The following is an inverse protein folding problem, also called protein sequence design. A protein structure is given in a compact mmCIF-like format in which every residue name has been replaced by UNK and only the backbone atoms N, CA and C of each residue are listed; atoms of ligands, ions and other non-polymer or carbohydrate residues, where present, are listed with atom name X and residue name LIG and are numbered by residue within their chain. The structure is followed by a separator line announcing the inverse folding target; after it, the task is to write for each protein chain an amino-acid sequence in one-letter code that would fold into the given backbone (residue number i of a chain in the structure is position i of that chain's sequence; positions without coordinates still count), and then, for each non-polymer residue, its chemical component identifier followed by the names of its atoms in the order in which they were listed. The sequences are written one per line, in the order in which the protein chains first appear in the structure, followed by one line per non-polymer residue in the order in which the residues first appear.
data_IF_716176057262
#
_entry.id   IF_716176057262
#
_cell.length_a   1.000
_cell.length_b   1.000
_cell.length_c   1.000
_cell.angle_alpha   90.00
_cell.angle_beta   90.00
_cell.angle_gamma   90.00
#
_symmetry.space_group_name_H-M   'P 1'
#
loop_
_entity.id
_entity.type
_entity.pdbx_description
1 polymer ?
#
# COMPACT_ATOMS: atom_id res chain seq x y z
N UNK A 1 60.98 -27.35 -14.51
CA UNK A 1 60.19 -26.38 -13.28
C UNK A 1 61.07 -26.71 -12.46
N UNK A 2 61.60 -25.62 -11.70
CA UNK A 2 62.05 -25.50 -10.28
C UNK A 2 61.13 -26.02 -9.02
N UNK A 3 61.41 -26.69 -8.07
CA UNK A 3 60.80 -27.26 -6.93
C UNK A 3 60.03 -25.86 -5.78
N UNK A 4 60.77 -24.74 -6.43
CA UNK A 4 60.23 -23.39 -5.22
C UNK A 4 59.10 -23.48 -6.12
N UNK A 5 58.69 -23.13 -7.49
CA UNK A 5 57.80 -22.49 -8.09
C UNK A 5 56.71 -23.15 -7.55
N UNK A 6 56.56 -24.47 -8.14
CA UNK A 6 55.18 -25.11 -6.98
C UNK A 6 54.96 -24.72 -5.66
N UNK A 7 55.80 -25.06 -5.06
CA UNK A 7 55.72 -24.24 -3.55
C UNK A 7 55.09 -23.33 -3.00
N UNK A 8 55.64 -22.16 -4.10
CA UNK A 8 54.92 -20.87 -4.18
C UNK A 8 53.72 -20.95 -4.72
N UNK A 9 53.31 -21.66 -5.77
CA UNK A 9 52.08 -22.17 -6.21
C UNK A 9 50.49 -22.17 -5.23
N UNK A 10 51.50 -23.62 -4.88
CA UNK A 10 50.24 -24.26 -3.77
C UNK A 10 50.47 -23.09 -2.43
N UNK A 11 50.98 -22.73 -1.60
CA UNK A 11 51.11 -21.64 -0.69
C UNK A 11 50.09 -20.29 -1.29
N UNK A 12 50.16 -19.79 -2.86
CA UNK A 12 49.54 -18.77 -3.11
C UNK A 12 47.68 -19.27 -3.45
N UNK A 13 47.66 -20.76 -3.92
CA UNK A 13 46.28 -21.54 -3.72
C UNK A 13 45.78 -21.54 -2.55
N UNK A 14 46.07 -22.66 -1.54
CA UNK A 14 45.75 -22.37 -0.06
C UNK A 14 45.33 -21.13 0.60
N UNK A 15 46.26 -19.99 0.21
CA UNK A 15 45.75 -18.28 0.67
C UNK A 15 44.46 -17.87 0.15
N UNK A 16 44.20 -18.15 -1.84
CA UNK A 16 43.44 -17.46 -2.50
C UNK A 16 42.13 -18.76 -1.47
N UNK A 17 42.22 -20.19 -1.32
CA UNK A 17 41.20 -20.47 -0.96
C UNK A 17 40.88 -20.44 -0.06
N UNK A 18 41.31 -19.93 1.51
CA UNK A 18 41.41 -19.76 2.24
C UNK A 18 40.34 -18.46 2.72
N UNK A 19 40.93 -17.38 1.54
CA UNK A 19 40.26 -16.00 1.31
C UNK A 19 38.75 -16.19 0.56
N UNK A 20 38.67 -17.03 0.16
CA UNK A 20 37.44 -17.00 -0.40
C UNK A 20 36.70 -18.43 0.40
N UNK A 21 36.78 -19.05 0.90
CA UNK A 21 35.92 -20.02 2.15
C UNK A 21 35.81 -18.79 3.19
N UNK A 22 36.65 -18.18 3.49
CA UNK A 22 36.56 -16.98 5.05
C UNK A 22 35.66 -16.42 4.66
N UNK A 23 35.86 -15.31 2.92
CA UNK A 23 34.82 -14.68 2.58
C UNK A 23 33.37 -14.71 2.34
N UNK A 24 33.00 -16.60 2.03
CA UNK A 24 32.14 -16.97 1.89
C UNK A 24 31.08 -17.25 3.29
N UNK A 25 32.16 -17.87 4.03
CA UNK A 25 31.43 -17.91 5.69
C UNK A 25 31.09 -16.55 5.86
N UNK A 26 31.90 -15.33 5.96
CA UNK A 26 31.44 -14.57 6.52
C UNK A 26 30.04 -13.65 5.74
N UNK A 27 29.97 -14.10 4.48
CA UNK A 27 28.99 -13.90 3.82
C UNK A 27 27.70 -14.28 4.55
N UNK A 28 27.56 -15.62 4.64
CA UNK A 28 26.87 -16.56 5.00
C UNK A 28 26.59 -16.00 6.19
N UNK A 29 27.24 -15.73 7.16
CA UNK A 29 27.14 -15.24 8.43
C UNK A 29 26.08 -14.09 8.57
N UNK A 30 26.85 -12.80 7.35
CA UNK A 30 25.97 -11.66 7.55
C UNK A 30 24.09 -11.90 6.86
N UNK A 31 24.06 -12.93 5.82
CA UNK A 31 23.24 -12.73 5.24
C UNK A 31 22.01 -13.20 5.67
N UNK A 32 22.86 -14.64 6.86
CA UNK A 32 21.84 -15.26 8.26
C UNK A 32 20.88 -13.89 8.93
N UNK A 33 21.99 -13.33 9.11
CA UNK A 33 21.09 -11.92 10.39
C UNK A 33 20.55 -10.92 9.52
N UNK A 34 21.38 -10.36 8.14
CA UNK A 34 20.52 -8.80 7.66
C UNK A 34 19.81 -9.51 6.52
N UNK A 35 20.22 -10.98 5.76
CA UNK A 35 19.32 -11.10 4.47
C UNK A 35 19.82 -9.84 3.62
N UNK A 36 21.25 -10.51 2.93
CA UNK A 36 21.85 -9.86 1.87
C UNK A 36 21.23 -10.39 0.26
N UNK A 37 20.84 -12.01 0.55
CA UNK A 37 20.77 -12.55 -0.81
C UNK A 37 19.30 -11.93 -1.73
N UNK A 38 18.38 -11.70 -2.47
CA UNK A 38 17.38 -11.79 -2.60
C UNK A 38 16.51 -12.69 -1.96
N UNK A 39 15.10 -11.98 -1.72
CA UNK A 39 13.80 -12.98 -1.07
C UNK A 39 13.62 -13.70 -2.25
N UNK A 40 12.45 -14.86 -2.05
CA UNK A 40 11.32 -15.40 -3.23
C UNK A 40 10.56 -14.04 -3.39
N UNK A 41 9.80 -14.09 -4.75
CA UNK A 41 8.91 -13.30 -5.31
C UNK A 41 7.89 -13.91 -4.99
N UNK A 42 6.87 -13.20 -3.84
CA UNK A 42 5.81 -13.61 -3.29
C UNK A 42 4.87 -12.69 -3.87
N UNK A 43 3.70 -12.89 -4.32
CA UNK A 43 2.49 -11.55 -5.06
C UNK A 43 1.64 -11.61 -3.92
N UNK A 44 1.11 -10.25 -3.62
CA UNK A 44 0.15 -10.38 -2.50
C UNK A 44 -1.56 -11.14 -3.03
N UNK A 45 -1.58 -11.69 -3.86
CA UNK A 45 -2.53 -12.51 -4.63
C UNK A 45 -2.28 -14.14 -3.80
N UNK A 46 -1.09 -14.62 -3.34
CA UNK A 46 -0.64 -15.52 -2.27
C UNK A 46 -1.78 -15.67 -1.21
N UNK A 47 -1.73 -14.23 -0.61
CA UNK A 47 -2.51 -13.91 0.59
C UNK A 47 -3.79 -13.64 0.70
N UNK A 48 -4.32 -13.40 -0.30
CA UNK A 48 -5.79 -13.07 -0.76
C UNK A 48 -6.28 -14.44 0.23
N UNK A 49 -7.62 -14.28 1.42
CA UNK A 49 -8.18 -15.55 1.49
C UNK A 49 -9.71 -15.20 1.57
N UNK A 50 -10.07 -16.37 1.16
CA UNK A 50 -12.18 -16.53 1.16
C UNK A 50 -12.04 -14.80 -0.01
N UNK A 51 -13.05 -13.92 0.51
CA UNK A 51 -13.85 -12.98 -0.15
C UNK A 51 -12.92 -11.92 0.02
N UNK A 52 -11.69 -11.59 -0.11
CA UNK A 52 -10.98 -10.53 -0.43
C UNK A 52 -11.01 -9.72 -1.09
N UNK A 53 -12.14 -8.46 -0.99
CA UNK A 53 -12.52 -7.88 -1.76
C UNK A 53 -11.98 -6.29 -2.31
N UNK A 54 -10.88 -5.85 -1.51
CA UNK A 54 -10.33 -4.91 -1.06
C UNK A 54 -8.91 -4.61 -1.14
N UNK A 55 -8.60 -4.63 -2.25
CA UNK A 55 -7.00 -4.17 -2.68
C UNK A 55 -6.54 -3.16 -2.69
N UNK A 56 -5.52 -2.99 -2.03
CA UNK A 56 -4.30 -1.43 -2.62
C UNK A 56 -3.22 -2.14 -2.24
N UNK A 57 -2.65 -1.83 -3.72
CA UNK A 57 -1.26 -2.27 -3.84
C UNK A 57 -0.35 -0.92 -4.54
N UNK A 58 1.05 -1.41 -4.01
CA UNK A 58 1.98 -0.39 -3.83
C UNK A 58 3.33 -0.67 -4.73
N UNK A 59 4.00 -0.42 -5.83
CA UNK A 59 4.73 -0.91 -6.60
C UNK A 59 6.03 0.18 -6.36
N UNK A 60 6.75 -0.18 -5.16
CA UNK A 60 7.74 0.75 -4.94
C UNK A 60 9.00 1.04 -5.89
N UNK A 61 8.66 -0.27 -7.35
CA UNK A 61 10.11 -0.27 -7.62
C UNK A 61 9.69 0.71 -8.84
N UNK A 62 8.31 0.55 -9.57
CA UNK A 62 7.92 1.62 -10.77
C UNK A 62 8.34 2.93 -9.89
N UNK A 63 8.25 3.47 -8.60
CA UNK A 63 8.96 4.47 -8.69
C UNK A 63 10.60 5.18 -8.49
N UNK A 64 10.99 3.80 -8.51
CA UNK A 64 12.67 4.11 -7.72
C UNK A 64 13.10 5.57 -8.50
N UNK A 65 12.88 5.69 -10.13
CA UNK A 65 13.49 6.85 -11.30
C UNK A 65 12.86 8.23 -10.38
N UNK A 66 11.74 8.01 -9.43
CA UNK A 66 11.18 9.33 -9.11
C UNK A 66 11.94 9.81 -7.59
N UNK A 67 11.86 8.77 -6.74
CA UNK A 67 12.12 8.36 -5.47
C UNK A 67 13.42 8.99 -5.21
N UNK A 68 14.27 8.64 -5.69
CA UNK A 68 16.01 9.16 -5.75
C UNK A 68 16.04 10.77 -5.84
N UNK A 69 15.60 11.28 -6.72
CA UNK A 69 15.37 12.95 -6.91
C UNK A 69 15.06 13.43 -5.53
N UNK A 70 13.98 12.67 -4.60
CA UNK A 70 13.85 13.41 -3.40
C UNK A 70 14.71 13.66 -2.34
N UNK A 71 15.79 13.18 -2.65
CA UNK A 71 16.77 13.11 -1.66
C UNK A 71 17.62 14.36 -1.58
N UNK A 72 17.66 14.67 -0.22
CA UNK A 72 17.90 16.27 0.02
C UNK A 72 19.94 16.12 -0.01
N UNK A 73 20.56 16.33 -1.14
CA UNK A 73 21.64 16.88 -1.14
C UNK A 73 22.58 16.81 0.03
N UNK A 74 21.52 17.15 1.34
CA UNK A 74 22.14 17.62 2.62
C UNK A 74 22.12 16.39 3.53
N UNK A 75 21.27 15.71 3.08
CA UNK A 75 21.39 14.31 3.76
C UNK A 75 22.92 13.66 3.89
N UNK A 76 23.78 13.60 4.88
CA UNK A 76 24.75 13.02 5.06
C UNK A 76 24.63 11.41 5.01
N UNK A 77 24.66 10.69 3.45
CA UNK A 77 24.38 9.30 3.31
C UNK A 77 26.00 8.91 3.60
N UNK A 78 26.43 7.87 3.72
CA UNK A 78 27.52 7.16 3.41
C UNK A 78 28.06 6.81 1.77
N UNK A 79 26.80 7.09 1.13
CA UNK A 79 27.28 7.01 -0.23
C UNK A 79 26.08 7.96 -0.88
N UNK A 80 27.02 8.80 -2.47
CA UNK A 80 26.65 9.77 -3.04
C UNK A 80 25.41 9.15 -3.90
N UNK A 81 24.32 10.36 -3.84
CA UNK A 81 23.27 10.39 -4.74
C UNK A 81 23.24 9.18 -6.17
N UNK A 82 24.25 9.32 -6.67
CA UNK A 82 24.39 8.26 -8.15
C UNK A 82 24.44 6.83 -7.76
N UNK A 83 25.21 6.51 -6.30
CA UNK A 83 24.95 5.34 -6.10
C UNK A 83 23.55 4.59 -5.56
N UNK A 84 23.08 5.72 -4.46
CA UNK A 84 21.79 5.46 -3.99
C UNK A 84 20.64 5.08 -5.21
N UNK A 85 20.80 5.93 -6.39
CA UNK A 85 19.58 5.67 -7.42
C UNK A 85 20.14 4.10 -8.12
N UNK A 86 21.07 3.79 -8.01
CA UNK A 86 21.96 2.40 -8.18
C UNK A 86 21.44 1.66 -7.42
N UNK A 87 21.24 1.70 -6.18
CA UNK A 87 21.09 1.09 -4.92
C UNK A 87 19.61 0.84 -4.52
N UNK A 88 18.84 1.42 -4.91
CA UNK A 88 17.29 1.39 -4.52
C UNK A 88 16.53 0.61 -5.42
N UNK A 89 16.68 -0.11 -6.87
CA UNK A 89 15.86 -1.76 -7.25
C UNK A 89 16.65 -2.68 -6.12
N UNK A 90 17.75 -2.41 -5.79
CA UNK A 90 17.71 -3.84 -4.63
C UNK A 90 17.44 -3.67 -2.92
N UNK A 91 17.30 -2.61 -2.43
CA UNK A 91 16.95 -1.94 -1.53
C UNK A 91 14.97 -2.22 -0.95
N UNK A 92 14.39 -1.73 -2.37
CA UNK A 92 13.03 -1.12 -2.37
C UNK A 92 12.25 -2.59 -2.07
N UNK A 93 11.10 -2.69 -1.36
CA UNK A 93 10.31 -3.76 -1.98
C UNK A 93 9.46 -3.51 -3.05
N UNK A 94 9.26 -5.42 -3.92
CA UNK A 94 9.29 -5.67 -5.19
C UNK A 94 7.82 -5.15 -4.94
N UNK A 95 6.79 -5.38 -3.92
CA UNK A 95 5.37 -5.00 -3.64
C UNK A 95 5.17 -4.69 -2.00
N UNK A 96 3.71 -3.34 -2.34
CA UNK A 96 3.85 -3.17 -0.56
C UNK A 96 1.97 -3.60 -0.93
N UNK A 97 1.42 -4.19 -0.33
CA UNK A 97 -0.40 -4.42 -0.32
C UNK A 97 -1.02 -4.21 0.95
N UNK A 98 -2.18 -3.21 0.84
CA UNK A 98 -2.82 -3.78 1.96
C UNK A 98 -4.51 -4.34 1.53
N UNK A 99 -4.60 -5.58 2.30
CA UNK A 99 -6.11 -6.30 1.63
C UNK A 99 -6.78 -6.24 2.76
N UNK A 100 -8.44 -5.99 2.97
CA UNK A 100 -9.24 -6.21 3.38
C UNK A 100 -10.09 -6.94 3.12
N UNK A 101 -11.09 -7.31 3.78
CA UNK A 101 -12.12 -8.40 4.17
C UNK A 101 -13.12 -8.46 5.20
N UNK A 102 -13.84 -8.44 5.10
CA UNK A 102 -15.45 -7.62 5.67
C UNK A 102 -15.69 -9.63 5.89
N UNK A 103 -15.62 -9.35 7.61
CA UNK A 103 -16.44 -10.42 8.41
C UNK A 103 -18.01 -10.27 8.90
N UNK A 104 -18.65 -10.48 8.60
CA UNK A 104 -20.17 -9.24 8.69
C UNK A 104 -20.79 -10.13 9.90
N UNK A 105 -20.54 -11.39 9.98
CA UNK A 105 -20.88 -12.05 11.37
C UNK A 105 -20.21 -12.16 12.54
N UNK A 106 -18.82 -11.70 12.10
CA UNK A 106 -17.48 -11.25 13.19
C UNK A 106 -17.93 -9.80 13.76
N UNK A 107 -18.45 -9.13 12.58
CA UNK A 107 -18.59 -7.05 12.82
C UNK A 107 -17.14 -6.88 12.69
N UNK A 108 -15.93 -7.66 11.56
CA UNK A 108 -14.88 -6.92 11.56
C UNK A 108 -14.29 -6.74 9.84
N UNK A 109 -13.91 -5.58 9.70
CA UNK A 109 -13.10 -5.71 8.43
C UNK A 109 -11.66 -6.12 9.08
N UNK A 110 -11.50 -7.39 8.34
CA UNK A 110 -9.98 -8.22 8.57
C UNK A 110 -9.13 -6.78 7.94
N UNK A 111 -7.65 -6.60 8.28
CA UNK A 111 -6.81 -6.19 7.72
C UNK A 111 -5.23 -6.64 7.06
N UNK A 112 -5.06 -6.80 6.09
CA UNK A 112 -3.41 -7.69 6.22
C UNK A 112 -2.71 -6.46 5.46
N UNK A 113 -1.68 -6.19 5.97
CA UNK A 113 -0.32 -5.77 5.22
C UNK A 113 0.14 -6.37 4.93
N UNK A 114 1.04 -6.05 3.88
CA UNK A 114 2.35 -7.25 3.51
C UNK A 114 2.84 -6.23 2.63
N UNK A 115 4.59 -6.44 2.48
CA UNK A 115 5.32 -6.27 1.71
C UNK A 115 6.24 -7.14 1.52
N UNK A 116 6.44 -7.44 -0.08
CA UNK A 116 7.47 -8.07 -0.64
C UNK A 116 8.88 -7.19 -0.66
N UNK A 117 9.71 -7.76 0.65
CA UNK A 117 11.25 -6.99 0.85
C UNK A 117 12.16 -7.96 -0.18
N UNK A 118 12.78 -7.03 -0.65
CA UNK A 118 13.85 -8.30 -1.40
C UNK A 118 15.27 -8.44 -0.72
N UNK A 119 15.42 -7.61 0.44
CA UNK A 119 16.84 -7.76 0.94
C UNK A 119 16.59 -6.93 2.29
N UNK A 120 16.99 -7.54 3.64
CA UNK A 120 16.85 -6.69 4.58
C UNK A 120 15.98 -6.83 5.60
N UNK A 121 15.18 -8.15 4.82
CA UNK A 121 13.53 -7.93 5.54
C UNK A 121 13.83 -8.41 7.29
N UNK A 122 15.24 -8.94 8.02
CA UNK A 122 14.86 -8.87 9.21
C UNK A 122 15.47 -7.47 10.15
N UNK A 123 15.94 -6.98 9.29
CA UNK A 123 16.59 -5.55 9.74
C UNK A 123 14.93 -4.54 9.58
N UNK A 124 14.63 -4.75 8.81
CA UNK A 124 13.47 -4.24 8.30
C UNK A 124 12.08 -4.59 8.93
N UNK A 125 12.04 -5.90 9.55
CA UNK A 125 11.05 -5.87 10.37
C UNK A 125 11.84 -5.25 12.02
N UNK A 126 12.72 -5.38 12.57
CA UNK A 126 13.41 -5.02 13.82
C UNK A 126 13.09 -3.54 14.10
N UNK A 127 13.43 -2.97 13.17
CA UNK A 127 13.19 -1.32 12.72
C UNK A 127 11.55 -0.79 12.78
N UNK A 128 10.62 -1.32 12.38
CA UNK A 128 9.65 -1.00 11.91
C UNK A 128 8.93 -1.63 13.65
N UNK A 129 9.46 -2.69 14.18
CA UNK A 129 9.16 -3.10 15.72
C UNK A 129 9.54 -1.84 16.68
N UNK A 130 10.43 -2.05 16.76
CA UNK A 130 11.10 -0.78 17.19
C UNK A 130 10.87 1.00 17.60
N UNK A 131 10.28 1.10 16.24
CA UNK A 131 9.33 2.28 16.30
C UNK A 131 7.99 2.28 16.36
N UNK A 132 7.57 1.41 17.08
CA UNK A 132 6.10 0.80 17.15
C UNK A 132 4.51 1.55 16.35
N UNK A 133 5.36 1.40 14.98
CA UNK A 133 4.43 2.22 14.36
C UNK A 133 2.86 1.80 14.06
N UNK A 134 2.91 0.34 14.31
CA UNK A 134 1.71 -0.48 14.34
C UNK A 134 0.84 0.19 15.30
N UNK A 135 1.37 0.03 16.47
CA UNK A 135 0.35 0.59 17.66
C UNK A 135 0.14 2.20 17.83
N UNK A 136 0.75 2.48 17.33
CA UNK A 136 0.37 4.40 17.17
C UNK A 136 -1.01 4.22 16.09
N UNK A 137 -1.49 3.59 15.47
CA UNK A 137 -2.68 3.26 14.67
C UNK A 137 -3.71 2.67 15.66
N UNK A 138 -4.32 3.08 16.19
CA UNK A 138 -5.35 2.56 17.57
C UNK A 138 -6.39 2.37 17.13
N UNK A 139 -7.00 2.91 16.12
CA UNK A 139 -7.81 2.37 15.39
C UNK A 139 -7.99 0.83 14.62
N UNK A 140 -6.82 0.14 14.44
CA UNK A 140 -6.84 -0.94 14.33
C UNK A 140 -6.63 -2.08 15.79
N UNK A 141 -6.82 -3.09 15.99
CA UNK A 141 -6.88 -3.85 16.67
C UNK A 141 -6.00 -5.13 16.32
N UNK A 142 -4.40 -5.16 16.15
CA UNK A 142 -3.13 -5.81 15.74
C UNK A 142 -3.46 -6.89 15.92
N UNK A 143 -3.02 -8.48 15.21
CA UNK A 143 -2.91 -9.69 15.62
C UNK A 143 -1.55 -9.96 16.72
N UNK A 144 -0.73 -8.94 16.24
CA UNK A 144 0.45 -9.57 16.35
C UNK A 144 1.09 -7.76 17.31
N UNK A 145 2.13 -7.79 18.16
CA UNK A 145 2.72 -6.51 18.43
C UNK A 145 3.57 -5.67 17.79
N UNK A 146 3.61 -6.47 16.65
CA UNK A 146 4.64 -5.99 15.15
C UNK A 146 4.47 -6.32 14.30
N UNK A 147 5.23 -6.33 13.43
CA UNK A 147 5.17 -7.05 11.43
C UNK A 147 6.10 -8.11 12.17
N UNK A 148 5.68 -9.44 11.06
CA UNK A 148 6.06 -10.65 11.37
C UNK A 148 7.17 -10.78 9.99
N UNK A 149 7.70 -12.12 9.61
CA UNK A 149 8.62 -11.91 8.62
C UNK A 149 8.39 -13.24 8.71
N UNK A 150 7.73 -14.50 8.48
CA UNK A 150 7.40 -15.89 8.88
C UNK A 150 8.36 -16.68 7.76
N UNK A 151 8.92 -16.43 6.51
CA UNK A 151 9.83 -16.24 5.58
C UNK A 151 10.01 -15.19 4.43
N UNK A 152 11.67 -15.39 4.23
CA UNK A 152 12.06 -14.28 3.05
C UNK A 152 11.13 -13.51 2.32
N UNK A 153 10.91 -12.56 2.33
CA UNK A 153 10.30 -11.87 0.90
C UNK A 153 8.82 -11.45 1.66
N UNK A 154 8.12 -12.09 2.70
CA UNK A 154 6.58 -12.34 3.25
C UNK A 154 7.11 -11.61 4.45
N UNK A 155 7.05 -9.81 4.21
CA UNK A 155 6.87 -8.81 5.69
C UNK A 155 5.11 -8.74 5.99
N UNK A 156 4.84 -9.17 6.61
CA UNK A 156 3.31 -8.90 6.38
C UNK A 156 3.00 -8.60 8.21
N UNK A 157 1.57 -7.55 8.44
CA UNK A 157 0.98 -7.63 9.61
C UNK A 157 -0.67 -7.91 9.42
N UNK A 158 -0.97 -8.25 10.76
CA UNK A 158 -2.90 -8.23 10.01
C UNK A 158 -3.40 -7.67 11.65
N UNK A 159 -4.58 -7.54 10.97
CA UNK A 159 -5.19 -6.18 12.42
C UNK A 159 -6.64 -6.55 11.66
N UNK A 160 -8.03 -5.89 12.52
CA UNK A 160 -9.12 -5.74 11.98
C UNK A 160 -9.26 -4.79 12.78
N UNK A 161 -10.54 -4.00 12.11
CA UNK A 161 -11.26 -2.99 12.75
C UNK A 161 -12.42 -3.20 12.55
N UNK A 162 -13.73 -2.68 14.29
CA UNK A 162 -14.76 -2.87 14.29
C UNK A 162 -15.67 -2.31 13.25
N UNK A 163 -16.74 -2.90 13.02
CA UNK A 163 -17.82 -3.06 12.23
C UNK A 163 -19.25 -3.08 12.91
N UNK A 164 -19.85 -1.59 13.15
CA UNK A 164 -21.42 -1.50 13.79
C UNK A 164 -22.23 -2.64 13.65
N UNK A 165 -22.74 -3.41 14.31
CA UNK A 165 -23.42 -4.12 14.91
C UNK A 165 -25.02 -3.80 13.93
N UNK A 166 -25.15 -2.71 13.80
CA UNK A 166 -26.20 -1.93 12.37
C UNK A 166 -25.81 -2.50 11.20
N UNK A 167 -24.60 -2.74 11.04
CA UNK A 167 -24.38 -2.78 9.57
C UNK A 167 -24.90 -4.00 8.86
N UNK A 168 -24.75 -5.27 9.57
CA UNK A 168 -24.67 -6.28 9.29
C UNK A 168 -26.51 -6.18 8.69
N UNK A 169 -26.95 -5.98 9.49
CA UNK A 169 -28.71 -6.04 8.82
C UNK A 169 -28.74 -4.71 7.48
N UNK A 170 -28.04 -3.79 7.91
CA UNK A 170 -28.02 -3.25 6.39
C UNK A 170 -27.66 -4.03 5.16
N UNK A 171 -26.22 -5.00 5.25
CA UNK A 171 -25.94 -5.40 4.27
C UNK A 171 -26.28 -6.65 3.74
N UNK A 172 -27.27 -7.43 4.76
CA UNK A 172 -28.15 -8.14 5.01
C UNK A 172 -29.17 -8.17 3.59
N UNK A 173 -29.78 -6.41 4.08
CA UNK A 173 -30.85 -6.29 3.15
C UNK A 173 -30.55 -5.38 1.98
N UNK A 174 -29.46 -4.92 1.35
CA UNK A 174 -29.07 -4.69 0.32
C UNK A 174 -28.40 -5.86 -0.74
N UNK A 175 -27.57 -6.42 0.13
CA UNK A 175 -26.73 -7.59 -0.45
C UNK A 175 -26.67 -8.74 -0.24
N UNK A 176 -28.55 -9.52 -0.24
CA UNK A 176 -28.68 -10.62 0.27
C UNK A 176 -28.69 -11.84 -0.01
N UNK A 177 -27.56 -11.93 -1.37
CA UNK A 177 -27.08 -12.99 -1.60
C UNK A 177 -25.63 -12.39 -1.55
N UNK A 178 -24.71 -13.31 -0.97
CA UNK A 178 -23.32 -13.25 -1.40
C UNK A 178 -22.63 -13.27 -2.77
N UNK A 179 -22.13 -12.42 -2.99
CA UNK A 179 -21.48 -12.41 -4.72
C UNK A 179 -20.58 -13.74 -4.63
N UNK A 180 -20.95 -14.78 -5.92
CA UNK A 180 -20.84 -15.74 -6.05
C UNK A 180 -19.45 -16.28 -7.13
N UNK A 181 -19.40 -14.40 -7.97
CA UNK A 181 -18.27 -13.99 -8.60
C UNK A 181 -16.84 -14.00 -8.17
N UNK A 182 -15.80 -14.29 -8.93
CA UNK A 182 -14.38 -13.99 -8.30
C UNK A 182 -14.37 -12.90 -7.68
N UNK A 183 -13.52 -12.28 -6.76
CA UNK A 183 -13.47 -10.73 -6.56
C UNK A 183 -12.21 -10.10 -7.22
N UNK A 184 -12.86 -8.83 -7.43
CA UNK A 184 -11.94 -8.04 -8.90
C UNK A 184 -10.33 -8.11 -8.33
N UNK A 185 -9.78 -8.36 -8.88
CA UNK A 185 -8.28 -8.31 -8.94
C UNK A 185 -7.25 -6.85 -9.76
N UNK A 186 -6.43 -7.32 -9.17
CA UNK A 186 -5.25 -5.71 -9.48
C UNK A 186 -4.83 -6.03 -10.98
N UNK A 187 -5.03 -4.97 -11.75
CA UNK A 187 -4.27 -5.02 -13.24
C UNK A 187 -2.99 -5.29 -13.41
N UNK A 188 -2.17 -4.46 -12.48
CA UNK A 188 -0.86 -4.63 -12.02
C UNK A 188 -0.22 -3.06 -13.51
N UNK A 189 1.00 -3.04 -13.44
CA UNK A 189 1.76 -2.28 -13.98
C UNK A 189 1.54 -0.45 -13.54
N UNK A 190 0.95 -0.41 -12.78
CA UNK A 190 0.55 1.29 -11.88
C UNK A 190 1.74 1.31 -10.30
N UNK A 191 1.94 2.73 -10.30
CA UNK A 191 2.47 2.83 -9.10
C UNK A 191 1.85 2.51 -7.88
N UNK A 192 0.56 2.63 -8.25
CA UNK A 192 -0.31 2.51 -7.03
C UNK A 192 -2.03 2.05 -7.49
N UNK A 193 -2.24 1.16 -6.84
CA UNK A 193 -3.83 0.39 -7.02
C UNK A 193 -4.59 0.20 -6.43
N UNK A 194 -5.95 0.36 -6.65
CA UNK A 194 -6.90 0.27 -5.54
C UNK A 194 -8.13 -0.29 -6.08
N UNK A 195 -8.40 -1.35 -5.48
CA UNK A 195 -9.71 -2.38 -6.23
C UNK A 195 -10.44 -1.89 -4.80
N UNK A 196 -11.64 -1.69 -5.06
CA UNK A 196 -12.74 -2.01 -4.57
C UNK A 196 -14.19 -2.92 -4.84
N UNK A 197 -14.46 -4.18 -4.58
CA UNK A 197 -15.12 -4.89 -4.93
C UNK A 197 -16.57 -5.04 -4.09
N UNK A 198 -17.20 -4.15 -4.34
CA UNK A 198 -18.79 -3.53 -3.54
C UNK A 198 -19.51 -4.48 -4.16
N UNK A 199 -19.55 -5.44 -4.18
CA UNK A 199 -20.78 -6.54 -4.66
C UNK A 199 -21.14 -7.46 -3.43
N UNK A 200 -20.36 -7.47 -2.51
CA UNK A 200 -20.84 -7.68 -1.20
C UNK A 200 -21.12 -6.26 -0.32
N UNK A 201 -21.22 -5.38 -0.71
CA UNK A 201 -21.22 -4.22 0.38
C UNK A 201 -20.01 -4.03 1.13
N UNK A 202 -18.73 -3.90 0.53
CA UNK A 202 -17.77 -3.67 0.95
C UNK A 202 -17.09 -2.18 1.31
N UNK A 203 -17.68 -1.49 0.69
CA UNK A 203 -17.45 0.11 0.52
C UNK A 203 -18.29 0.17 2.15
N UNK A 204 -19.74 0.02 2.18
CA UNK A 204 -20.65 0.06 3.43
C UNK A 204 -19.80 -0.37 4.38
N UNK A 205 -19.63 -1.40 4.39
CA UNK A 205 -18.95 -1.71 5.59
C UNK A 205 -17.32 -1.19 6.07
N UNK A 206 -16.71 -0.84 4.99
CA UNK A 206 -15.25 0.25 5.40
C UNK A 206 -15.81 1.30 5.97
N UNK A 207 -16.79 2.13 5.24
CA UNK A 207 -17.37 3.71 5.39
C UNK A 207 -17.79 3.28 7.51
N UNK A 208 -18.48 2.66 7.83
CA UNK A 208 -18.94 2.01 8.61
C UNK A 208 -18.07 2.05 10.18
N UNK A 209 -17.11 1.22 9.29
CA UNK A 209 -15.90 0.93 10.44
C UNK A 209 -15.13 2.03 10.34
N UNK A 210 -14.72 3.09 9.12
CA UNK A 210 -14.06 3.88 9.55
C UNK A 210 -14.91 5.17 10.63
N UNK A 211 -15.91 5.32 10.13
CA UNK A 211 -16.67 6.00 11.02
C UNK A 211 -17.12 5.43 12.48
N UNK A 212 -17.07 5.15 13.06
CA UNK A 212 -16.87 4.29 14.12
C UNK A 212 -15.34 4.51 14.84
N UNK A 213 -14.31 4.76 13.59
CA UNK A 213 -12.93 4.43 13.96
C UNK A 213 -12.25 5.88 14.49
N UNK A 214 -13.25 6.66 13.83
CA UNK A 214 -13.30 8.30 14.30
C UNK A 214 -13.84 9.02 15.16
N UNK A 215 -14.43 7.88 15.99
CA UNK A 215 -15.11 8.19 17.01
C UNK A 215 -16.71 8.68 16.91
N UNK A 216 -17.03 8.47 15.53
CA UNK A 216 -18.57 9.00 15.23
C UNK A 216 -19.11 7.78 15.62
N UNK A 217 -20.77 8.14 15.74
CA UNK A 217 -22.00 7.04 15.60
C UNK A 217 -22.34 6.73 13.81
N UNK A 218 -22.51 5.42 13.85
CA UNK A 218 -22.50 5.33 12.38
C UNK A 218 -24.48 5.15 11.89
N UNK A 219 -25.30 5.41 13.11
CA UNK A 219 -26.50 4.98 13.11
C UNK A 219 -26.92 6.62 12.68
N UNK A 220 -26.17 8.11 13.57
CA UNK A 220 -26.76 9.33 13.10
C UNK A 220 -26.24 9.19 12.00
N UNK A 221 -25.47 9.13 11.43
CA UNK A 221 -24.45 9.59 10.03
C UNK A 221 -25.48 8.99 8.55
N UNK A 222 -25.80 7.31 8.84
CA UNK A 222 -26.77 6.79 7.72
C UNK A 222 -28.06 7.60 8.30
N UNK A 223 -29.04 8.07 9.15
CA UNK A 223 -30.06 8.52 9.58
C UNK A 223 -30.21 9.80 9.26
N UNK A 224 -29.17 10.61 8.51
CA UNK A 224 -29.10 11.82 7.92
C UNK A 224 -29.88 11.44 6.92
N UNK A 225 -30.17 12.34 5.67
CA UNK A 225 -31.03 12.68 4.22
C UNK A 225 -29.68 12.37 3.63
N UNK A 226 -28.52 13.22 3.98
CA UNK A 226 -27.88 12.62 2.83
C UNK A 226 -26.93 11.39 3.46
N UNK A 227 -26.92 10.57 4.66
CA UNK A 227 -26.51 9.40 4.26
C UNK A 227 -27.33 8.55 3.79
N UNK A 228 -28.83 8.68 3.74
CA UNK A 228 -29.62 7.90 3.26
C UNK A 228 -28.78 8.01 1.77
N UNK A 229 -29.24 8.84 1.06
CA UNK A 229 -28.69 9.35 -0.11
C UNK A 229 -27.06 8.34 -1.27
N UNK A 230 -26.71 8.73 -0.22
CA UNK A 230 -24.95 8.23 -0.18
C UNK A 230 -24.97 6.29 -0.36
N UNK A 231 -26.01 5.97 0.68
CA UNK A 231 -25.99 4.81 1.12
C UNK A 231 -26.95 4.13 -0.76
N UNK A 232 -27.72 4.89 -1.18
CA UNK A 232 -28.31 3.73 -1.75
C UNK A 232 -27.50 4.36 -3.72
N UNK A 233 -26.50 5.05 -3.30
CA UNK A 233 -25.58 5.25 -4.53
C UNK A 233 -24.44 4.17 -4.12
N UNK A 234 -23.96 3.79 -2.74
CA UNK A 234 -23.21 2.99 -2.93
C UNK A 234 -23.74 1.27 -3.23
N UNK A 235 -24.74 1.16 -2.88
CA UNK A 235 -25.76 -0.32 -3.59
C UNK A 235 -25.25 0.11 -5.10
N UNK A 236 -25.06 0.60 -5.63
CA UNK A 236 -25.53 0.45 -7.31
C UNK A 236 -23.71 0.82 -7.63
N UNK A 237 -22.68 0.76 -7.04
CA UNK A 237 -21.59 0.57 -7.46
C UNK A 237 -21.27 -1.13 -7.31
N UNK A 238 -20.39 -1.34 -8.12
CA UNK A 238 -20.24 -2.72 -8.42
C UNK A 238 -18.60 -3.29 -8.22
N UNK A 239 -17.75 -2.29 -8.70
CA UNK A 239 -16.44 -2.26 -9.01
C UNK A 239 -16.24 -1.04 -8.90
N UNK A 240 -14.86 -0.25 -8.05
CA UNK A 240 -14.27 1.09 -7.70
C UNK A 240 -13.12 0.38 -8.28
N UNK A 241 -12.31 1.24 -9.09
CA UNK A 241 -10.47 1.55 -9.79
C UNK A 241 -10.07 2.40 -9.53
N UNK A 242 -8.98 2.56 -8.89
CA UNK A 242 -8.27 3.96 -9.15
C UNK A 242 -6.50 3.49 -9.49
N UNK A 243 -5.41 4.13 -10.48
CA UNK A 243 -4.78 3.45 -10.75
C UNK A 243 -3.75 4.90 -10.75
N UNK A 244 -3.18 5.03 -9.97
CA UNK A 244 -2.12 6.45 -10.25
C UNK A 244 -0.22 5.89 -10.25
N UNK A 245 0.60 6.90 -11.80
CA UNK A 245 1.35 6.98 -11.46
C UNK A 245 1.79 8.34 -11.68
N UNK A 246 3.04 8.91 -10.91
CA UNK A 246 3.77 9.60 -11.37
C UNK A 246 4.34 10.31 -12.22
N UNK A 247 4.13 10.73 -13.21
CA UNK A 247 4.55 11.70 -14.69
C UNK A 247 5.98 12.17 -14.89
N UNK A 248 6.15 12.78 -13.63
CA UNK A 248 7.15 13.48 -12.92
C UNK A 248 7.08 13.97 -11.48
N UNK A 249 8.33 14.76 -10.73
CA UNK A 249 8.25 15.24 -9.89
C UNK A 249 7.27 15.85 -8.73
N UNK A 250 6.66 16.25 -9.64
CA UNK A 250 5.58 16.99 -9.28
C UNK A 250 4.04 16.69 -9.03
N UNK A 251 3.77 16.04 -10.55
CA UNK A 251 2.78 15.32 -10.97
C UNK A 251 2.61 14.14 -11.14
N UNK A 252 1.28 13.78 -10.18
CA UNK A 252 0.55 12.19 -10.86
C UNK A 252 -0.51 12.30 -11.70
N UNK A 253 -0.68 11.58 -11.94
CA UNK A 253 -2.11 11.13 -12.88
C UNK A 253 -2.80 10.24 -11.97
N UNK A 254 -3.80 10.34 -12.28
CA UNK A 254 -5.11 9.30 -11.34
C UNK A 254 -5.70 8.71 -11.96
N UNK A 255 -5.93 7.22 -12.52
CA UNK A 255 -7.31 6.70 -13.16
C UNK A 255 -8.50 6.77 -12.75
N UNK A 256 -9.71 7.05 -12.47
CA UNK A 256 -10.91 6.73 -11.69
C UNK A 256 -11.69 5.65 -12.81
N UNK A 257 -12.22 4.25 -12.04
CA UNK A 257 -13.37 3.83 -12.81
C UNK A 257 -14.17 3.25 -11.83
N UNK A 258 -14.93 3.62 -11.79
CA UNK A 258 -16.64 3.28 -10.89
C UNK A 258 -17.67 2.65 -11.95
N UNK A 259 -17.70 1.28 -12.10
CA UNK A 259 -19.01 0.86 -12.23
C UNK A 259 -20.20 0.64 -11.53
N UNK A 260 -21.20 0.71 -12.21
CA UNK A 260 -21.79 0.93 -11.45
C UNK A 260 -23.69 0.43 -12.43
N UNK A 261 -24.96 0.80 -12.00
CA UNK A 261 -26.04 0.65 -12.64
C UNK A 261 -26.29 1.44 -13.74
N UNK A 262 -26.94 1.25 -14.88
CA UNK A 262 -26.93 1.84 -15.68
C UNK A 262 -28.11 3.59 -15.24
N UNK A 263 -28.86 2.87 -14.17
CA UNK A 263 -30.01 3.62 -13.79
C UNK A 263 -29.84 4.85 -12.69
N UNK A 264 -28.93 4.19 -12.26
CA UNK A 264 -28.07 5.04 -11.03
C UNK A 264 -26.39 5.88 -10.91
N UNK A 265 -26.51 5.02 -12.19
CA UNK A 265 -24.64 5.94 -12.55
C UNK A 265 -24.85 7.54 -13.10
N UNK A 266 -25.77 8.13 -13.69
CA UNK A 266 -25.89 9.12 -13.39
C UNK A 266 -25.84 10.18 -12.33
N UNK A 267 -26.77 9.77 -11.09
CA UNK A 267 -26.86 10.17 -9.85
C UNK A 267 -25.16 9.81 -9.17
N UNK A 268 -24.56 8.96 -9.35
CA UNK A 268 -23.29 8.81 -8.82
C UNK A 268 -22.47 9.55 -9.15
N UNK A 269 -22.67 10.05 -10.48
CA UNK A 269 -21.38 11.11 -10.88
C UNK A 269 -22.30 12.09 -10.20
N UNK A 270 -23.42 12.79 -10.44
CA UNK A 270 -23.62 13.97 -9.66
C UNK A 270 -23.04 13.74 -8.58
N UNK A 271 -23.16 13.19 -7.76
CA UNK A 271 -22.35 13.25 -6.24
C UNK A 271 -21.15 13.27 -6.42
N UNK A 272 -20.55 12.70 -7.44
CA UNK A 272 -19.13 12.46 -7.36
C UNK A 272 -18.61 13.79 -7.93
N UNK A 273 -19.22 14.53 -8.87
CA UNK A 273 -18.69 15.82 -9.25
C UNK A 273 -19.21 16.66 -8.11
N UNK A 274 -20.34 16.83 -7.51
CA UNK A 274 -21.13 17.39 -7.16
C UNK A 274 -20.69 17.57 -5.45
N UNK A 275 -20.14 16.94 -4.59
CA UNK A 275 -19.84 16.83 -3.54
C UNK A 275 -18.25 16.22 -3.21
N UNK A 276 -18.30 15.18 -3.63
CA UNK A 276 -17.33 14.13 -3.31
C UNK A 276 -15.74 15.11 -3.83
N UNK A 277 -15.97 15.28 -5.24
CA UNK A 277 -14.63 15.89 -5.52
C UNK A 277 -13.94 17.12 -5.09
N UNK A 278 -15.01 18.08 -5.20
CA UNK A 278 -14.99 19.61 -4.72
C UNK A 278 -14.08 19.18 -3.33
N UNK A 279 -14.62 18.56 -2.22
CA UNK A 279 -14.42 18.35 -0.95
C UNK A 279 -13.43 18.08 -1.03
N UNK A 280 -12.92 17.04 -1.58
CA UNK A 280 -11.13 16.42 -1.67
C UNK A 280 -10.43 17.63 -2.38
N UNK A 281 -10.75 18.21 -3.16
CA UNK A 281 -9.76 19.11 -3.37
C UNK A 281 -9.59 20.17 -2.57
N UNK A 282 -10.88 20.22 -1.84
CA UNK A 282 -10.81 21.45 -0.72
C UNK A 282 -9.78 21.16 0.47
N UNK A 283 -9.93 19.86 0.83
CA UNK A 283 -8.65 19.14 1.30
C UNK A 283 -7.54 19.15 1.25
N UNK A 284 -7.23 18.50 -0.08
CA UNK A 284 -5.87 18.49 -0.60
C UNK A 284 -5.12 19.84 -0.80
N UNK A 285 -5.99 20.87 -0.80
CA UNK A 285 -5.79 22.60 -1.37
C UNK A 285 -5.34 23.17 0.21
N UNK A 286 -6.51 23.13 0.94
CA UNK A 286 -5.97 23.37 2.67
C UNK A 286 -4.76 22.58 2.98
N UNK A 287 -4.88 21.40 3.32
CA UNK A 287 -4.53 20.89 4.55
C UNK A 287 -2.84 20.06 3.92
N UNK A 288 -2.86 20.30 2.32
CA UNK A 288 -1.62 19.59 1.86
C UNK A 288 -0.81 20.56 0.44
N UNK A 289 -1.54 21.34 0.48
CA UNK A 289 -0.78 22.37 -0.99
C UNK A 289 -0.90 22.02 -1.66
N UNK A 290 -1.76 20.79 -2.13
CA UNK A 290 -2.09 20.20 -2.72
C UNK A 290 -3.14 20.76 -4.36
N UNK A 291 -3.18 20.57 -5.51
CA UNK A 291 -4.00 20.56 -6.31
C UNK A 291 -4.48 19.63 -7.20
N UNK A 292 -5.17 19.36 -6.92
CA UNK A 292 -6.37 18.16 -8.16
C UNK A 292 -7.34 18.70 -9.21
N UNK A 293 -6.84 18.18 -10.40
CA UNK A 293 -7.67 18.76 -11.87
C UNK A 293 -8.26 17.45 -12.21
N UNK A 294 -9.39 17.92 -13.10
CA UNK A 294 -9.65 16.49 -13.82
C UNK A 294 -11.18 16.60 -13.57
N UNK A 295 -11.80 15.80 -14.51
CA UNK A 295 -13.36 15.28 -14.23
C UNK A 295 -13.88 14.14 -14.49
N UNK A 296 -14.67 13.89 -13.67
CA UNK A 296 -15.34 12.36 -13.61
C UNK A 296 -16.41 12.57 -14.23
N UNK A 297 -16.60 12.28 -15.95
CA UNK A 297 -17.98 11.85 -16.20
C UNK A 297 -18.57 10.50 -16.55
N UNK A 298 -19.90 10.06 -16.65
CA UNK A 298 -20.73 9.17 -17.05
C UNK A 298 -20.06 8.66 -18.40
N UNK A 299 -20.18 7.44 -18.08
CA UNK A 299 -20.01 6.72 -19.49
C UNK A 299 -21.12 5.79 -19.80
N UNK A 300 -22.12 5.81 -20.71
CA UNK A 300 -23.52 5.41 -21.02
C UNK A 300 -22.91 3.99 -21.71
N UNK A 301 -21.58 3.71 -22.07
CA UNK A 301 -21.76 2.75 -23.29
C UNK A 301 -21.24 1.70 -22.31
N UNK A 302 -20.36 2.03 -21.03
CA UNK A 302 -19.73 1.16 -19.97
C UNK A 302 -20.20 0.99 -18.96
N UNK A 303 -21.35 1.50 -18.54
CA UNK A 303 -21.88 1.80 -17.65
C UNK A 303 -21.03 2.40 -16.50
N UNK A 304 -20.41 3.47 -16.35
CA UNK A 304 -19.44 3.55 -16.14
C UNK A 304 -18.71 5.31 -15.54
N UNK A 305 -18.81 5.54 -14.43
CA UNK A 305 -18.21 7.23 -13.93
C UNK A 305 -16.57 6.82 -14.52
N UNK A 306 -15.86 7.46 -15.18
CA UNK A 306 -14.72 7.79 -15.64
C UNK A 306 -14.02 8.73 -15.86
N UNK A 307 -12.85 8.66 -15.20
CA UNK A 307 -12.53 9.97 -15.37
C UNK A 307 -10.44 9.98 -15.22
N UNK A 308 -10.15 11.14 -15.96
CA UNK A 308 -7.92 11.19 -15.78
C UNK A 308 -8.17 12.23 -14.68
N UNK A 309 -7.67 12.51 -13.38
CA UNK A 309 -7.25 13.34 -12.60
C UNK A 309 -5.85 13.36 -12.12
N UNK A 310 -5.43 15.07 -12.56
CA UNK A 310 -4.18 15.19 -12.38
C UNK A 310 -4.06 15.87 -11.03
N UNK A 311 -3.28 15.34 -9.80
CA UNK A 311 -2.67 16.18 -8.87
C UNK A 311 -1.27 16.67 -9.12
N UNK A 312 -0.86 18.17 -8.44
CA UNK A 312 -0.03 18.60 -9.00
C UNK A 312 0.55 19.33 -7.17
N UNK A 313 1.91 19.89 -7.52
CA UNK A 313 2.24 19.89 -5.62
C UNK A 313 3.04 18.94 -5.32
N UNK A 314 3.30 17.63 -5.97
CA UNK A 314 3.52 16.85 -4.71
C UNK A 314 5.41 16.73 -4.40
N UNK A 315 6.19 17.79 -5.12
CA UNK A 315 7.38 17.65 -4.62
C UNK A 315 7.81 18.18 -3.76
N UNK A 316 7.13 19.67 -2.97
CA UNK A 316 7.35 20.34 -2.14
C UNK A 316 6.55 19.64 -1.02
N UNK A 317 5.49 18.83 -1.30
CA UNK A 317 4.38 17.73 -0.17
C UNK A 317 5.62 16.86 0.19
N UNK A 318 6.50 16.22 -0.65
CA UNK A 318 6.88 14.59 -0.29
C UNK A 318 8.25 15.14 0.40
N UNK A 319 8.98 16.29 0.07
CA UNK A 319 10.08 17.02 0.55
C UNK A 319 10.05 17.55 1.59
N UNK A 320 8.71 17.89 2.26
CA UNK A 320 8.30 18.65 3.49
C UNK A 320 8.36 17.31 4.50
N UNK A 321 7.87 16.52 3.87
CA UNK A 321 7.18 14.74 4.56
C UNK A 321 9.08 14.04 5.10
N UNK A 322 9.67 14.57 4.29
CA UNK A 322 10.89 13.63 4.03
C UNK A 322 12.18 14.02 5.49
N UNK A 323 11.67 15.36 5.56
CA UNK A 323 12.30 16.49 6.24
C UNK A 323 12.05 16.20 7.81
N UNK A 324 10.96 16.63 7.68
CA UNK A 324 9.56 16.14 9.18
C UNK A 324 9.89 14.75 9.73
N UNK A 325 10.69 13.59 8.65
CA UNK A 325 10.54 12.50 9.39
C UNK A 325 12.05 12.04 9.83
N UNK A 326 13.24 12.49 9.38
CA UNK A 326 14.90 12.95 9.44
C UNK A 326 14.87 13.62 10.90
N UNK A 327 13.93 13.41 12.11
CA UNK A 327 14.59 13.96 12.93
C UNK A 327 15.93 13.16 13.40
N UNK A 328 17.03 13.71 14.51
CA UNK A 328 17.95 13.13 14.15
C UNK A 328 18.35 12.00 15.19
N UNK A 329 18.59 10.65 14.08
CA UNK A 329 18.72 9.70 14.10
C UNK A 329 19.96 9.46 15.56
N UNK A 330 19.28 9.23 16.58
CA UNK A 330 20.57 8.95 17.68
C UNK A 330 20.83 7.52 17.28
N UNK A 331 22.52 7.67 17.34
CA UNK A 331 22.95 6.55 16.81
C UNK A 331 22.78 6.21 18.10
N UNK A 332 22.30 4.17 18.22
CA UNK A 332 22.66 3.51 19.71
C UNK A 332 23.67 3.14 19.74
N UNK A 333 24.57 3.81 21.38
CA UNK A 333 25.65 3.60 21.85
C UNK A 333 25.50 1.69 22.02
#
# INVERSE_FOLDING_TARGET
MKKGCLIVLVILAVLLAVLVIGGFVAYNMVNERVGLSPSRVISHEELVVGDTRVRAVFNPLLLAPFAADYISPEMNLPVNAEQVKQLMPYVLPREIALLARTDVLGHKLNLTLFANEQRGGKFLKEQINLSQALSQIKQITWTAEGIQLPERGNLFAEGAMDIPETVEQELLELWPTGAKEEAARIDGGNQLELVVDNRNGDILAMAAAFTQAAGQNWELVRGSQYGATVIGIVESIYVARLKANLTDKDTAVINLRIDSDAEKGPGLQMLMAGLALPALRETLKKNYNLDLEGELPWDADQNAVIGELRLTGLEAFIRSKIIQGSGPVTSPV
#
